data_IF_998218001861
#
_entry.id   IF_998218001861
#
_cell.length_a   1.000
_cell.length_b   1.000
_cell.length_c   1.000
_cell.angle_alpha   90.00
_cell.angle_beta   90.00
_cell.angle_gamma   90.00
#
_symmetry.space_group_name_H-M   'P 1'
#
loop_
_entity.id
_entity.type
_entity.pdbx_description
1 polymer ?
#
# COMPACT_ATOMS: atom_id res chain seq x y z
N UNK A 1 -4.78 4.32 -6.60
CA UNK A 1 -3.79 4.34 -6.70
C UNK A 1 -2.98 5.62 -6.60
N UNK A 2 -3.70 6.15 -7.59
CA UNK A 2 -3.13 7.80 -7.06
C UNK A 2 -2.84 8.51 -5.65
N UNK A 3 -4.08 8.69 -4.54
CA UNK A 3 -3.90 9.09 -3.56
C UNK A 3 -2.90 8.42 -3.03
N UNK A 4 -2.78 6.68 -2.93
CA UNK A 4 -1.69 6.56 -1.95
C UNK A 4 -0.58 6.66 -2.59
N UNK A 5 -0.08 7.05 -3.48
CA UNK A 5 0.71 7.67 -3.93
C UNK A 5 1.98 9.27 -3.93
N UNK A 6 0.35 9.71 -3.79
CA UNK A 6 0.49 11.18 -3.43
C UNK A 6 0.70 11.07 -2.22
N UNK A 7 0.04 10.17 -1.25
CA UNK A 7 0.09 10.24 0.55
C UNK A 7 1.81 10.51 0.96
N UNK A 8 2.87 9.55 -0.24
CA UNK A 8 3.61 9.49 -0.11
C UNK A 8 4.87 10.74 0.17
N UNK A 9 3.91 11.47 -0.63
CA UNK A 9 4.77 12.78 -0.64
C UNK A 9 4.65 13.89 0.65
N UNK A 10 3.55 13.47 1.39
CA UNK A 10 3.06 13.86 2.30
C UNK A 10 4.34 13.96 3.75
N UNK A 11 4.83 15.25 4.13
CA UNK A 11 5.95 15.10 5.30
C UNK A 11 5.05 14.86 6.80
N UNK A 12 3.80 14.53 6.49
CA UNK A 12 3.39 14.25 8.35
C UNK A 12 3.41 12.52 8.47
N UNK A 13 3.23 11.69 7.01
CA UNK A 13 2.88 10.62 6.85
C UNK A 13 4.77 9.97 6.97
N UNK A 14 5.08 10.87 6.61
CA UNK A 14 6.87 10.32 6.69
C UNK A 14 7.13 10.44 8.17
N UNK A 15 7.12 11.84 9.12
CA UNK A 15 7.13 11.75 10.49
C UNK A 15 6.86 11.11 11.71
N UNK A 16 5.48 10.49 10.93
CA UNK A 16 4.61 9.34 11.59
C UNK A 16 5.51 8.32 11.32
N UNK A 17 5.63 7.67 10.05
CA UNK A 17 6.15 6.49 10.22
C UNK A 17 7.41 6.28 11.34
N UNK A 18 8.21 7.68 10.30
CA UNK A 18 9.35 7.50 11.31
C UNK A 18 9.57 7.06 12.94
N UNK A 19 8.62 7.82 13.48
CA UNK A 19 8.26 7.89 14.69
C UNK A 19 8.01 6.10 15.10
N UNK A 20 6.90 6.25 14.41
CA UNK A 20 6.47 4.54 14.53
C UNK A 20 7.79 3.25 14.68
N UNK A 21 8.76 3.72 13.63
CA UNK A 21 9.84 2.68 13.23
C UNK A 21 11.11 2.89 14.47
N UNK A 22 11.38 4.00 15.03
CA UNK A 22 12.39 4.06 15.86
C UNK A 22 11.53 4.51 17.52
N UNK A 23 10.63 4.77 17.37
CA UNK A 23 9.71 4.92 18.91
C UNK A 23 8.58 3.71 19.23
N UNK A 24 8.16 3.21 17.96
CA UNK A 24 7.23 2.16 18.29
C UNK A 24 6.90 1.42 19.15
N UNK A 25 8.38 1.05 19.38
CA UNK A 25 8.59 -0.26 20.78
C UNK A 25 8.06 0.21 21.86
N UNK A 26 8.76 1.28 22.14
CA UNK A 26 8.11 2.25 23.36
C UNK A 26 6.74 2.32 24.00
N UNK A 27 6.14 2.86 22.85
CA UNK A 27 4.40 2.87 22.65
C UNK A 27 3.55 1.71 22.29
N UNK A 28 3.79 0.28 22.57
CA UNK A 28 3.24 -0.32 21.63
C UNK A 28 1.46 -0.60 21.80
N UNK A 29 0.88 0.17 22.87
CA UNK A 29 -0.60 0.37 23.11
C UNK A 29 -0.83 1.30 21.69
N UNK A 30 -0.31 2.45 21.48
CA UNK A 30 -0.71 3.23 20.45
C UNK A 30 -0.26 2.88 19.08
N UNK A 31 0.96 1.90 19.21
CA UNK A 31 1.26 1.34 17.99
C UNK A 31 0.01 0.76 17.40
N UNK A 32 -0.51 -0.19 18.40
CA UNK A 32 -1.70 -1.28 18.05
C UNK A 32 -3.18 -0.72 17.95
N UNK A 33 -3.12 0.33 18.38
CA UNK A 33 -4.24 1.29 18.41
C UNK A 33 -4.49 1.95 16.60
N UNK A 34 -3.00 2.55 16.18
CA UNK A 34 -2.73 3.22 14.99
C UNK A 34 -2.64 2.24 14.10
N UNK A 35 -2.47 0.88 13.92
CA UNK A 35 -2.54 0.06 13.22
C UNK A 35 -3.60 -1.08 12.77
N UNK A 36 -4.53 -0.75 13.73
CA UNK A 36 -6.25 -1.10 13.73
C UNK A 36 -6.91 -0.23 12.72
N UNK A 37 -6.52 1.39 13.54
CA UNK A 37 -7.48 2.52 12.82
C UNK A 37 -6.78 2.67 11.47
N UNK A 38 -5.62 2.29 10.78
CA UNK A 38 -4.98 2.64 9.26
C UNK A 38 -4.79 1.58 8.86
N UNK A 39 -3.96 0.54 9.15
CA UNK A 39 -3.39 -0.68 8.45
C UNK A 39 -4.80 -1.84 8.15
N UNK A 40 -5.70 -2.23 9.23
CA UNK A 40 -6.50 -3.33 9.18
C UNK A 40 -7.26 -3.13 8.64
N UNK A 41 -8.03 -1.64 8.60
CA UNK A 41 -8.95 -1.30 7.77
C UNK A 41 -8.52 -0.87 6.46
N UNK A 42 -7.89 -0.83 6.20
CA UNK A 42 -7.44 -0.95 4.94
C UNK A 42 -7.42 -2.15 3.97
N UNK A 43 -7.04 -2.83 4.87
CA UNK A 43 -7.22 -4.54 4.26
C UNK A 43 -8.18 -5.11 4.16
N UNK A 44 -9.18 -4.69 4.92
CA UNK A 44 -10.85 -5.37 4.89
C UNK A 44 -11.33 -4.74 3.76
N UNK A 45 -10.99 -3.54 3.68
CA UNK A 45 -11.64 -2.88 2.76
C UNK A 45 -11.08 -3.40 0.95
N UNK A 46 -9.88 -3.19 0.96
CA UNK A 46 -9.26 -4.08 -0.01
C UNK A 46 -9.59 -5.12 -0.39
N UNK A 47 -9.65 -6.43 0.38
CA UNK A 47 -10.32 -7.55 0.66
C UNK A 47 -11.08 -7.43 0.04
N UNK A 48 -12.79 -7.12 0.50
CA UNK A 48 -13.73 -6.83 0.31
C UNK A 48 -13.98 -6.46 -1.21
N UNK A 49 -13.31 -5.02 -1.67
CA UNK A 49 -13.64 -4.72 -2.54
C UNK A 49 -13.21 -5.84 -4.16
N UNK A 50 -12.07 -6.35 -3.79
CA UNK A 50 -11.71 -7.14 -4.81
C UNK A 50 -11.98 -8.74 -4.76
N UNK A 51 -12.78 -9.12 -3.88
CA UNK A 51 -13.63 -10.22 -4.09
C UNK A 51 -14.65 -9.86 -4.58
N UNK A 52 -15.80 -8.77 -4.59
CA UNK A 52 -16.42 -8.04 -5.54
C UNK A 52 -16.28 -8.15 -6.69
N UNK A 53 -14.95 -7.78 -6.94
CA UNK A 53 -14.60 -8.02 -8.47
C UNK A 53 -14.41 -9.00 -8.98
N UNK A 54 -13.75 -10.11 -8.55
CA UNK A 54 -13.61 -11.67 -8.83
C UNK A 54 -15.18 -11.86 -9.01
N UNK A 55 -16.17 -12.27 -8.43
CA UNK A 55 -17.49 -12.26 -8.24
C UNK A 55 -18.31 -11.71 -9.65
N UNK A 56 -17.75 -10.88 -10.00
CA UNK A 56 -18.38 -9.65 -11.14
C UNK A 56 -17.49 -10.43 -12.18
N UNK A 57 -16.38 -11.26 -12.30
CA UNK A 57 -15.37 -11.42 -13.53
C UNK A 57 -14.56 -10.09 -13.61
N UNK A 58 -14.76 -9.58 -13.44
CA UNK A 58 -13.88 -7.78 -13.71
C UNK A 58 -12.33 -8.21 -13.09
N UNK A 59 -12.34 -8.89 -12.18
CA UNK A 59 -10.69 -9.62 -11.68
C UNK A 59 -10.78 -10.72 -11.76
N UNK A 60 -9.23 -11.48 -11.69
CA UNK A 60 -9.00 -12.72 -11.38
C UNK A 60 -8.95 -13.29 -10.17
N UNK A 61 -9.28 -14.31 -9.50
CA UNK A 61 -9.23 -15.08 -8.27
C UNK A 61 -7.40 -15.46 -8.05
N UNK A 62 -6.91 -14.17 -7.47
CA UNK A 62 -5.43 -13.97 -7.83
C UNK A 62 -4.92 -14.12 -6.23
N UNK A 63 -3.51 -14.16 -6.25
CA UNK A 63 -2.86 -14.19 -4.09
C UNK A 63 -3.35 -12.78 -4.12
N UNK A 64 -3.31 -11.85 -5.05
CA UNK A 64 -3.45 -10.50 -4.14
C UNK A 64 -4.55 -10.62 -3.76
N UNK A 65 -6.14 -11.08 -4.59
CA UNK A 65 -7.20 -11.07 -3.77
C UNK A 65 -6.91 -11.71 -2.44
N UNK A 66 -6.40 -12.62 -2.44
CA UNK A 66 -6.50 -13.75 -0.93
C UNK A 66 -5.26 -13.26 0.25
N UNK A 67 -4.66 -12.16 -0.53
CA UNK A 67 -3.87 -11.36 0.72
C UNK A 67 -3.44 -9.63 -0.37
N UNK A 68 -4.18 -8.41 0.47
CA UNK A 68 -4.80 -7.69 -0.06
C UNK A 68 -3.36 -6.67 0.35
N UNK A 69 -3.26 -7.26 1.36
CA UNK A 69 -1.49 -6.26 2.03
C UNK A 69 -0.61 -6.29 0.65
N UNK A 70 -0.52 -7.47 -0.34
CA UNK A 70 1.20 -7.09 -1.58
C UNK A 70 0.16 -6.14 -2.34
N UNK A 71 -0.78 -5.70 -2.41
CA UNK A 71 -1.34 -4.82 -3.42
C UNK A 71 -0.60 -3.45 -2.79
N UNK A 72 -0.24 -3.34 -1.53
CA UNK A 72 -0.05 -1.87 -0.82
C UNK A 72 1.73 -1.95 -0.40
N UNK A 73 2.08 -3.05 -1.12
CA UNK A 73 3.50 -3.62 -0.67
C UNK A 73 4.52 -2.39 -1.44
N UNK A 74 4.49 -2.19 -2.47
CA UNK A 74 5.49 -1.06 -3.39
C UNK A 74 5.20 -0.01 -2.69
N UNK A 75 4.11 0.72 -2.31
CA UNK A 75 4.24 1.81 -1.69
C UNK A 75 5.15 1.75 -0.10
N UNK A 76 4.66 0.70 0.56
CA UNK A 76 5.76 0.39 1.91
C UNK A 76 6.92 0.89 1.33
N UNK A 77 7.52 -0.29 0.51
CA UNK A 77 8.41 -0.19 -0.04
C UNK A 77 9.22 1.05 -0.62
N UNK A 78 8.81 2.23 -0.87
CA UNK A 78 9.09 3.42 -1.33
C UNK A 78 8.86 4.12 -0.25
N UNK A 79 8.37 4.44 1.01
CA UNK A 79 8.15 5.33 2.19
C UNK A 79 9.31 4.46 2.93
N UNK A 80 9.55 3.35 2.99
CA UNK A 80 10.95 2.88 3.38
C UNK A 80 12.20 3.72 3.09
N UNK A 81 12.07 3.75 1.41
CA UNK A 81 13.48 4.38 0.81
C UNK A 81 13.73 5.41 1.43
N UNK A 82 12.53 6.63 0.73
CA UNK A 82 12.39 7.86 1.30
C UNK A 82 12.77 7.80 3.07
N UNK A 83 12.55 7.16 3.97
CA UNK A 83 12.86 7.06 5.15
C UNK A 83 14.02 7.48 5.85
N UNK A 84 15.03 6.72 4.30
CA UNK A 84 16.52 5.92 4.29
C UNK A 84 17.20 7.03 3.79
N UNK A 85 16.73 7.99 2.76
CA UNK A 85 17.16 9.48 1.77
C UNK A 85 16.74 10.73 2.85
N UNK A 86 18.00 11.43 2.52
CA UNK A 86 17.55 12.86 2.77
C UNK A 86 16.50 13.60 1.87
N UNK A 87 16.48 13.16 0.21
CA UNK A 87 16.32 14.02 -0.27
C UNK A 87 15.12 12.54 -1.77
N UNK A 88 13.96 13.27 -1.59
CA UNK A 88 12.37 12.80 -2.57
C UNK A 88 13.15 12.59 -3.69
N UNK A 89 13.57 12.03 -4.70
CA UNK A 89 13.41 12.19 -5.91
C UNK A 89 12.24 12.33 -6.67
N UNK A 90 11.14 13.16 -6.92
CA UNK A 90 9.77 13.55 -7.25
C UNK A 90 9.71 12.27 -8.97
N UNK A 91 10.57 12.67 -9.93
CA UNK A 91 10.39 11.47 -10.87
C UNK A 91 10.32 10.18 -10.69
N UNK A 92 11.03 9.59 -9.67
CA UNK A 92 11.17 8.43 -9.18
C UNK A 92 9.87 7.60 -8.59
N UNK A 93 9.30 8.59 -8.09
CA UNK A 93 7.38 8.45 -7.73
C UNK A 93 6.52 8.22 -8.63
N UNK A 94 6.79 9.17 -9.92
CA UNK A 94 5.71 8.97 -11.02
C UNK A 94 5.99 7.73 -11.65
N UNK A 95 6.91 7.47 -11.77
CA UNK A 95 8.07 6.01 -12.54
C UNK A 95 7.25 4.97 -11.75
N UNK A 96 7.71 5.26 -10.14
CA UNK A 96 7.12 3.85 -9.25
C UNK A 96 5.12 3.42 -9.49
N UNK A 97 4.50 4.38 -8.90
CA UNK A 97 2.97 4.57 -10.22
C UNK A 97 2.68 3.78 -10.84
N UNK A 98 3.16 4.12 -12.33
CA UNK A 98 2.79 3.68 -13.12
C UNK A 98 3.45 1.84 -13.32
N UNK A 99 4.04 1.37 -13.11
CA UNK A 99 4.67 0.61 -12.64
C UNK A 99 3.87 -0.33 -11.93
N UNK A 100 3.63 0.23 -10.38
CA UNK A 100 2.69 -0.52 -9.53
C UNK A 100 1.33 -0.80 -10.37
N UNK A 101 0.93 -0.09 -11.03
CA UNK A 101 -0.57 -0.01 -11.56
C UNK A 101 -0.52 -1.15 -12.38
N UNK A 102 0.79 -1.19 -13.34
CA UNK A 102 0.85 -2.15 -14.41
C UNK A 102 1.47 -3.70 -13.90
N UNK A 103 2.22 -3.61 -12.74
CA UNK A 103 2.11 -5.01 -12.21
C UNK A 103 0.39 -5.66 -11.52
N UNK A 104 0.07 -4.58 -11.14
CA UNK A 104 -1.59 -5.09 -10.36
C UNK A 104 -2.27 -5.52 -11.59
N UNK A 105 -2.23 -4.90 -12.95
CA UNK A 105 -3.16 -5.44 -14.14
C UNK A 105 -2.97 -6.54 -14.47
N UNK A 106 -1.70 -6.74 -14.37
CA UNK A 106 -0.84 -8.56 -14.56
C UNK A 106 -1.67 -8.84 -13.97
N UNK A 107 -1.46 -9.06 -12.48
CA UNK A 107 -2.08 -9.55 -11.32
C UNK A 107 -3.52 -10.07 -11.75
N UNK A 108 -4.23 -9.01 -11.67
CA UNK A 108 -5.42 -9.03 -11.66
C UNK A 108 -6.53 -9.10 -13.16
N UNK A 109 -6.08 -9.07 -14.17
CA UNK A 109 -6.41 -9.36 -15.49
C UNK A 109 -7.04 -10.24 -15.56
N UNK A 110 -8.59 -10.69 -15.61
CA UNK A 110 -9.14 -12.40 -15.80
C UNK A 110 -8.77 -12.99 -16.86
N UNK A 111 -7.61 -14.11 -16.79
CA UNK A 111 -7.88 -14.84 -18.00
C UNK A 111 -9.03 -14.81 -18.94
N UNK A 112 -8.28 -14.96 -20.67
CA UNK A 112 -9.66 -15.19 -21.58
C UNK A 112 -10.20 -17.00 -21.32
N UNK A 113 -11.16 -17.41 -20.80
CA UNK A 113 -11.73 -18.81 -21.02
C UNK A 113 -11.28 -19.79 -21.99
#
# INVERSE_FOLDING_TARGET
>A
MDQLHTHLGDPTLRATARLLLTEGHRLPDIVTLWRQNTVDNLHVQLGSLLRRCVERGLCRDSTVVHHPWLIVSPVIHQLFQQLSSAAVVPIQIREARNTHVDMLCELLTPQAA
#
